data_IF_695768376738
#
_entry.id   IF_695768376738
#
_cell.length_a   1.000
_cell.length_b   1.000
_cell.length_c   1.000
_cell.angle_alpha   90.00
_cell.angle_beta   90.00
_cell.angle_gamma   90.00
#
_symmetry.space_group_name_H-M   'P 1'
#
loop_
_entity.id
_entity.type
_entity.pdbx_description
1 polymer ?
#
# COMPACT_ATOMS: atom_id res chain seq x y z
N UNK A 1 49.98 12.13 7.32
CA UNK A 1 48.81 13.00 7.78
C UNK A 1 48.28 12.99 6.33
N UNK A 2 46.73 12.52 6.61
CA UNK A 2 45.83 12.61 4.97
C UNK A 2 44.90 14.53 5.16
N UNK A 3 45.66 14.91 4.15
CA UNK A 3 45.23 16.17 4.04
C UNK A 3 43.93 16.09 4.33
N UNK A 4 43.43 17.44 4.90
CA UNK A 4 41.85 17.70 5.12
C UNK A 4 41.12 16.95 3.61
N UNK A 5 41.48 17.89 2.99
CA UNK A 5 40.60 17.50 1.28
C UNK A 5 40.49 16.44 0.80
N UNK A 6 41.46 15.47 1.75
CA UNK A 6 41.16 13.79 1.50
C UNK A 6 40.19 13.29 2.07
N UNK A 7 40.06 13.83 3.19
CA UNK A 7 39.24 13.03 4.40
C UNK A 7 37.63 13.67 4.01
N UNK A 8 37.44 14.68 3.28
CA UNK A 8 36.43 14.86 2.88
C UNK A 8 35.92 14.46 1.12
N UNK A 9 37.52 14.00 0.04
CA UNK A 9 36.68 13.25 -0.39
C UNK A 9 36.37 11.99 -0.08
N UNK A 10 36.66 11.11 0.88
CA UNK A 10 36.81 9.61 1.34
C UNK A 10 35.58 9.98 2.02
N UNK A 11 35.25 10.75 2.54
CA UNK A 11 33.45 10.98 3.19
C UNK A 11 32.70 10.98 1.98
N UNK A 12 32.61 11.72 1.16
CA UNK A 12 31.75 12.05 0.37
C UNK A 12 31.53 11.05 -0.75
N UNK A 13 32.57 9.87 -0.89
CA UNK A 13 32.68 8.91 -2.34
C UNK A 13 31.94 7.99 -1.34
N UNK A 14 32.60 7.32 -0.07
CA UNK A 14 31.36 6.64 1.00
C UNK A 14 30.34 7.07 1.29
N UNK A 15 29.84 8.14 1.07
CA UNK A 15 28.58 8.47 1.15
C UNK A 15 27.46 8.20 -0.25
N UNK A 16 28.14 8.42 -1.26
CA UNK A 16 27.81 8.62 -2.86
C UNK A 16 27.56 6.97 -2.57
N UNK A 17 28.18 6.12 -2.68
CA UNK A 17 28.50 4.87 -2.28
C UNK A 17 27.47 4.00 -1.59
N UNK A 18 27.24 4.57 -0.22
CA UNK A 18 26.19 4.01 0.22
C UNK A 18 24.86 4.42 -0.19
N UNK A 19 24.33 5.77 -0.42
CA UNK A 19 23.19 6.38 -1.14
C UNK A 19 23.43 5.80 -2.45
N UNK A 20 24.14 5.12 -3.49
CA UNK A 20 23.59 4.32 -4.62
C UNK A 20 23.52 2.70 -4.39
N UNK A 21 23.73 2.17 -3.34
CA UNK A 21 23.55 0.47 -2.41
C UNK A 21 22.40 0.96 -1.82
N UNK A 22 21.20 1.82 -1.49
CA UNK A 22 20.13 1.81 -1.06
C UNK A 22 19.33 2.30 -1.96
N UNK A 23 19.91 2.80 -2.91
CA UNK A 23 18.66 3.13 -3.60
C UNK A 23 18.59 1.47 -4.91
N UNK A 24 20.26 1.27 -5.29
CA UNK A 24 19.97 -0.16 -6.03
C UNK A 24 18.85 -0.95 -5.40
N UNK A 25 19.29 -1.46 -4.54
CA UNK A 25 18.30 -2.19 -3.35
C UNK A 25 16.59 -1.91 -3.26
N UNK A 26 16.45 -0.67 -3.11
CA UNK A 26 14.95 -0.56 -3.23
C UNK A 26 14.67 -0.84 -4.74
N UNK A 27 15.31 -0.06 -5.36
CA UNK A 27 15.15 0.07 -7.04
C UNK A 27 14.61 -2.26 -7.51
N UNK A 28 15.53 -2.70 -7.37
CA UNK A 28 15.63 -4.18 -7.62
C UNK A 28 14.54 -4.65 -7.03
N UNK A 29 14.58 -4.57 -5.32
CA UNK A 29 13.04 -4.94 -4.72
C UNK A 29 11.62 -4.59 -5.37
N UNK A 30 11.37 -3.09 -6.27
CA UNK A 30 10.04 -2.18 -6.24
C UNK A 30 9.87 -3.38 -7.92
N UNK A 31 10.89 -3.22 -8.38
CA UNK A 31 11.23 -4.09 -9.58
C UNK A 31 10.21 -5.44 -9.64
N UNK A 32 10.83 -6.34 -8.86
CA UNK A 32 10.54 -7.75 -8.78
C UNK A 32 8.95 -7.97 -7.92
N UNK A 33 8.42 -6.73 -7.52
CA UNK A 33 7.40 -6.59 -7.06
C UNK A 33 6.17 -6.01 -7.86
N UNK A 34 6.55 -5.30 -8.39
CA UNK A 34 5.84 -4.87 -10.04
C UNK A 34 5.93 -5.75 -10.56
N UNK A 35 6.48 -6.52 -11.20
CA UNK A 35 6.60 -7.84 -12.59
C UNK A 35 5.55 -8.53 -11.98
N UNK A 36 5.57 -9.12 -10.52
CA UNK A 36 3.96 -10.04 -10.20
C UNK A 36 3.48 -9.01 -10.11
N UNK A 37 2.95 -8.37 -9.82
CA UNK A 37 1.96 -7.42 -10.06
C UNK A 37 1.34 -7.55 -11.62
N UNK A 38 2.39 -7.42 -11.99
CA UNK A 38 2.16 -6.97 -13.51
C UNK A 38 1.00 -8.24 -14.38
N UNK A 39 2.08 -9.13 -13.85
CA UNK A 39 1.75 -10.53 -14.60
C UNK A 39 0.29 -11.15 -13.86
N UNK A 40 0.13 -10.73 -12.65
CA UNK A 40 -1.40 -11.00 -11.70
C UNK A 40 -2.25 -10.23 -12.47
N UNK A 41 -1.92 -9.04 -12.98
CA UNK A 41 -2.61 -8.64 -13.55
C UNK A 41 -3.39 -8.73 -14.65
N UNK A 42 -2.43 -9.28 -15.81
CA UNK A 42 -2.25 -9.55 -16.90
C UNK A 42 -3.61 -10.89 -17.16
N UNK A 43 -3.23 -12.24 -16.21
CA UNK A 43 -4.09 -12.86 -15.60
C UNK A 43 -5.31 -13.17 -15.45
N UNK A 44 -5.66 -12.32 -14.71
CA UNK A 44 -6.73 -12.09 -13.97
C UNK A 44 -7.48 -10.67 -15.09
N UNK A 45 -6.78 -10.08 -15.67
CA UNK A 45 -8.03 -9.57 -17.01
C UNK A 45 -8.00 -10.57 -17.52
N UNK A 46 -7.32 -11.44 -18.20
CA UNK A 46 -7.62 -12.57 -19.21
C UNK A 46 -8.55 -13.30 -18.66
N UNK A 47 -8.78 -14.02 -17.59
CA UNK A 47 -10.08 -14.95 -16.77
C UNK A 47 -10.92 -14.33 -16.23
N UNK A 48 -10.87 -12.63 -16.21
CA UNK A 48 -12.58 -12.57 -16.47
C UNK A 48 -13.25 -12.11 -17.62
N UNK A 49 -11.86 -12.06 -18.60
CA UNK A 49 -13.07 -12.12 -20.16
C UNK A 49 -12.94 -12.91 -20.38
N UNK A 50 -12.06 -13.90 -20.57
CA UNK A 50 -12.69 -15.58 -20.63
C UNK A 50 -13.84 -16.02 -19.89
N UNK A 51 -13.71 -15.58 -18.31
CA UNK A 51 -14.88 -15.95 -18.08
C UNK A 51 -14.88 -16.92 -16.83
N UNK A 52 -13.46 -18.01 -16.87
CA UNK A 52 -12.81 -18.59 -16.18
C UNK A 52 -12.61 -18.75 -14.93
N UNK A 53 -12.88 -17.62 -13.91
CA UNK A 53 -12.95 -17.32 -12.86
C UNK A 53 -14.74 -17.61 -12.29
N UNK A 54 -14.61 -18.47 -11.67
CA UNK A 54 -16.30 -18.61 -10.90
C UNK A 54 -16.80 -18.27 -9.41
N UNK A 55 -15.33 -18.21 -8.84
CA UNK A 55 -15.15 -18.37 -7.31
C UNK A 55 -14.40 -17.67 -6.55
N UNK A 56 -14.32 -17.31 -5.34
CA UNK A 56 -13.33 -16.70 -4.58
C UNK A 56 -11.68 -17.90 -4.54
N UNK A 57 -12.16 -18.83 -4.68
CA UNK A 57 -11.22 -20.31 -4.37
C UNK A 57 -10.04 -19.98 -5.68
N UNK A 58 -10.80 -19.78 -6.99
CA UNK A 58 -10.16 -19.62 -8.28
C UNK A 58 -9.31 -18.11 -8.32
N UNK A 59 -9.54 -17.34 -7.73
CA UNK A 59 -8.83 -16.04 -7.39
C UNK A 59 -7.45 -15.93 -6.51
N UNK A 60 -7.80 -16.45 -5.46
CA UNK A 60 -6.80 -17.42 -4.69
C UNK A 60 -5.73 -18.77 -5.52
N UNK A 61 -6.14 -19.48 -6.57
CA UNK A 61 -5.27 -20.52 -6.84
C UNK A 61 -4.32 -19.08 -8.01
N UNK A 62 -5.17 -18.20 -8.32
CA UNK A 62 -4.69 -17.64 -9.54
C UNK A 62 -3.24 -16.64 -8.73
N UNK A 63 -3.59 -16.06 -7.67
CA UNK A 63 -2.74 -15.52 -6.40
C UNK A 63 -1.53 -16.29 -6.45
N UNK A 64 -1.73 -17.59 -5.92
CA UNK A 64 -0.87 -18.85 -5.64
C UNK A 64 -0.06 -19.34 -6.03
N UNK A 65 -0.42 -19.29 -7.76
CA UNK A 65 0.61 -19.92 -8.99
C UNK A 65 1.26 -18.77 -9.41
N UNK A 66 1.49 -17.78 -8.60
CA UNK A 66 1.90 -16.38 -9.67
C UNK A 66 3.32 -16.02 -8.54
N UNK A 67 2.92 -16.30 -7.31
CA UNK A 67 3.79 -16.46 -6.10
C UNK A 67 4.98 -17.19 -5.97
N UNK A 68 6.06 -17.05 -5.61
CA UNK A 68 7.37 -17.92 -5.03
C UNK A 68 6.95 -18.70 -4.06
N UNK A 69 7.34 -20.32 -3.64
CA UNK A 69 6.52 -21.04 -2.56
C UNK A 69 7.09 -20.03 -1.19
N UNK A 70 8.20 -19.23 -1.10
CA UNK A 70 8.52 -18.63 -0.20
C UNK A 70 7.65 -17.00 0.54
N UNK A 71 6.53 -17.20 -0.17
CA UNK A 71 5.55 -16.36 0.71
C UNK A 71 3.99 -17.28 0.50
N UNK A 72 4.13 -18.68 0.70
CA UNK A 72 3.16 -19.18 0.90
C UNK A 72 2.44 -18.93 2.82
N UNK A 73 3.58 -18.34 3.36
CA UNK A 73 3.05 -18.09 4.76
C UNK A 73 2.50 -16.52 4.73
N UNK A 74 1.61 -15.93 4.06
CA UNK A 74 1.12 -15.02 3.77
C UNK A 74 -0.45 -14.92 4.71
N UNK A 75 -0.45 -14.36 5.82
CA UNK A 75 -1.79 -14.35 6.64
C UNK A 75 -3.20 -14.47 5.48
N UNK A 76 -4.37 -15.30 5.53
CA UNK A 76 -5.44 -14.92 4.63
C UNK A 76 -5.80 -13.45 4.70
N UNK A 77 -5.78 -12.27 5.42
CA UNK A 77 -6.10 -11.07 5.43
C UNK A 77 -5.01 -10.94 4.44
N UNK A 78 -3.81 -10.55 4.28
CA UNK A 78 -2.86 -10.32 3.93
C UNK A 78 -3.57 -10.45 2.04
N UNK A 79 -3.76 -12.02 2.31
CA UNK A 79 -4.15 -12.53 0.41
C UNK A 79 -5.41 -11.60 0.38
N UNK A 80 -6.51 -11.56 1.06
CA UNK A 80 -7.56 -10.89 0.84
C UNK A 80 -7.14 -9.20 0.25
N UNK A 81 -6.92 -8.27 1.51
CA UNK A 81 -6.43 -6.94 0.46
C UNK A 81 -5.27 -7.01 -0.29
N UNK A 82 -4.67 -8.08 -0.40
CA UNK A 82 -3.99 -8.21 -2.20
C UNK A 82 -4.76 -8.16 -3.38
N UNK A 83 -5.78 -9.14 -3.27
CA UNK A 83 -6.59 -9.48 -4.07
C UNK A 83 -7.71 -8.17 -4.20
N UNK A 84 -8.71 -7.83 -3.33
CA UNK A 84 -9.28 -6.15 -3.34
C UNK A 84 -8.50 -5.45 -4.50
N UNK A 85 -7.24 -5.29 -4.01
CA UNK A 85 -6.51 -4.45 -4.67
C UNK A 85 -6.07 -4.69 -6.19
N UNK A 86 -5.99 -5.57 -6.32
CA UNK A 86 -5.74 -6.06 -7.90
C UNK A 86 -7.21 -6.11 -8.12
N UNK A 87 -8.41 -6.42 -7.91
CA UNK A 87 -9.27 -6.38 -8.60
C UNK A 87 -9.71 -4.57 -9.02
N UNK A 88 -9.39 -3.48 -7.83
CA UNK A 88 -9.65 -2.75 -8.35
C UNK A 88 -9.13 -1.78 -8.84
N UNK A 89 -7.59 -2.28 -9.29
CA UNK A 89 -6.71 -2.17 -10.28
C UNK A 89 -7.37 -2.49 -11.43
N UNK A 90 -7.83 -3.85 -11.90
CA UNK A 90 -8.19 -4.05 -13.23
C UNK A 90 -9.80 -2.96 -13.64
N UNK A 91 -10.63 -2.81 -12.61
CA UNK A 91 -11.71 -2.19 -12.63
C UNK A 91 -11.13 -1.06 -13.01
N UNK A 92 -10.09 0.27 -12.81
CA UNK A 92 -9.98 0.99 -13.43
C UNK A 92 -9.24 0.47 -14.91
N UNK A 93 -8.23 -0.30 -15.00
CA UNK A 93 -7.70 -0.30 -16.45
C UNK A 93 -8.73 -0.91 -17.51
N UNK A 94 -10.06 -1.72 -16.85
CA UNK A 94 -10.64 -1.83 -17.93
C UNK A 94 -11.57 -0.42 -18.49
N UNK A 95 -11.95 0.69 -17.54
CA UNK A 95 -12.37 1.40 -17.94
C UNK A 95 -11.53 2.17 -19.20
N UNK A 96 -10.52 2.06 -18.70
CA UNK A 96 -9.08 2.71 -19.99
C UNK A 96 -9.13 2.11 -21.37
N UNK A 97 -9.40 0.59 -21.26
CA UNK A 97 -9.00 0.10 -22.43
C UNK A 97 -10.21 -0.77 -23.32
N UNK A 98 -11.25 -1.16 -22.75
CA UNK A 98 -12.82 -1.43 -23.16
C UNK A 98 -13.42 -0.52 -23.45
N UNK A 99 -13.65 -0.48 -24.84
CA UNK A 99 -14.66 0.58 -25.86
C UNK A 99 -15.68 -0.04 -25.83
N UNK A 100 -16.39 -1.56 -25.73
CA UNK A 100 -17.63 -1.48 -25.77
C UNK A 100 -18.00 -1.96 -24.68
N UNK A 101 -19.20 -1.00 -24.48
CA UNK A 101 -20.49 -0.91 -23.13
C UNK A 101 -20.85 -1.97 -22.53
N UNK A 102 -21.24 -3.07 -23.93
CA UNK A 102 -21.56 -4.35 -22.78
C UNK A 102 -20.56 -5.14 -22.04
N UNK A 103 -19.80 -5.52 -23.18
CA UNK A 103 -18.16 -5.99 -22.23
C UNK A 103 -18.24 -5.21 -21.03
N UNK A 104 -18.00 -3.96 -21.01
CA UNK A 104 -17.19 -3.61 -19.73
C UNK A 104 -18.37 -3.80 -18.81
N UNK A 105 -19.48 -3.55 -18.69
CA UNK A 105 -20.37 -3.48 -17.72
C UNK A 105 -20.73 -4.97 -17.16
N UNK A 106 -20.29 -6.38 -18.14
CA UNK A 106 -20.09 -7.70 -17.85
C UNK A 106 -19.06 -7.95 -16.90
N UNK A 107 -17.70 -7.26 -17.47
CA UNK A 107 -16.86 -7.68 -16.74
C UNK A 107 -16.51 -6.57 -15.74
N UNK A 108 -17.25 -5.34 -15.54
CA UNK A 108 -17.26 -4.28 -14.15
C UNK A 108 -18.24 -5.18 -13.20
N UNK A 109 -19.09 -5.95 -13.51
CA UNK A 109 -20.31 -7.12 -12.93
C UNK A 109 -19.52 -7.89 -12.10
N UNK A 110 -18.52 -8.42 -12.99
CA UNK A 110 -17.77 -9.51 -12.16
C UNK A 110 -16.87 -9.19 -11.29
N UNK A 111 -16.57 -8.20 -11.63
CA UNK A 111 -14.94 -7.49 -10.36
C UNK A 111 -16.06 -7.24 -9.43
N UNK A 112 -17.34 -6.48 -9.31
CA UNK A 112 -17.65 -5.88 -8.30
C UNK A 112 -18.42 -6.95 -7.42
N UNK A 113 -18.68 -7.98 -8.33
CA UNK A 113 -19.18 -9.39 -7.34
C UNK A 113 -18.23 -10.14 -6.37
N UNK A 114 -17.05 -10.12 -7.21
CA UNK A 114 -15.65 -10.42 -6.24
C UNK A 114 -15.44 -9.92 -4.80
N UNK A 115 -15.57 -8.37 -5.32
CA UNK A 115 -15.44 -7.36 -4.05
C UNK A 115 -16.06 -7.65 -2.94
N UNK A 116 -17.71 -7.92 -3.44
CA UNK A 116 -18.41 -7.86 -2.36
C UNK A 116 -18.54 -9.38 -1.57
N UNK A 117 -17.99 -10.19 -2.39
CA UNK A 117 -17.60 -11.47 -2.26
C UNK A 117 -16.07 -12.02 -0.58
N UNK A 118 -15.22 -10.89 -1.09
CA UNK A 118 -14.01 -10.57 -0.12
C UNK A 118 -14.78 -9.72 0.82
N UNK A 119 -15.70 -8.51 1.15
CA UNK A 119 -16.08 -7.89 2.03
C UNK A 119 -17.65 -8.81 2.67
N UNK A 120 -18.03 -9.61 2.15
CA UNK A 120 -18.56 -10.34 2.98
C UNK A 120 -17.77 -11.64 3.50
N UNK A 121 -16.96 -12.22 3.78
CA UNK A 121 -16.01 -12.63 4.21
C UNK A 121 -15.30 -11.59 4.90
N UNK A 122 -14.51 -10.75 4.74
CA UNK A 122 -13.96 -9.92 6.43
C UNK A 122 -14.71 -8.17 5.83
N UNK A 123 -15.55 -7.93 6.30
CA UNK A 123 -16.38 -6.55 6.45
C UNK A 123 -15.33 -5.02 6.26
N UNK A 124 -14.21 -5.64 7.40
CA UNK A 124 -13.53 -4.63 8.07
C UNK A 124 -11.99 -5.01 7.59
N UNK A 125 -11.46 -5.57 7.23
CA UNK A 125 -10.32 -6.06 6.45
C UNK A 125 -9.28 -4.67 5.90
N UNK A 126 -9.96 -3.87 5.10
CA UNK A 126 -9.53 -2.70 4.51
C UNK A 126 -9.08 -1.98 6.17
N UNK A 127 -9.52 -1.93 6.82
CA UNK A 127 -9.46 -1.32 8.29
C UNK A 127 -7.77 -1.15 8.73
N UNK A 128 -7.38 -0.13 9.15
CA UNK A 128 -6.15 -0.34 10.19
C UNK A 128 -6.82 -1.37 11.39
N UNK A 129 -5.73 -1.97 12.06
CA UNK A 129 -6.05 -3.09 12.78
C UNK A 129 -6.68 -2.76 14.02
N UNK A 130 -6.41 -1.43 14.47
CA UNK A 130 -7.19 -1.17 15.82
C UNK A 130 -8.59 -0.67 15.32
N UNK A 131 -8.54 0.09 14.16
CA UNK A 131 -10.17 0.43 13.92
C UNK A 131 -11.08 -0.79 13.47
N UNK A 132 -10.30 -1.89 12.81
CA UNK A 132 -10.79 -3.62 12.62
C UNK A 132 -10.96 -4.18 13.47
N UNK A 133 -10.56 -4.22 14.87
CA UNK A 133 -10.87 -4.80 16.02
C UNK A 133 -12.17 -4.06 16.67
N UNK A 134 -11.72 -2.59 17.02
CA UNK A 134 -12.84 -2.68 17.60
C UNK A 134 -14.68 -2.39 16.53
N UNK A 135 -14.49 -2.59 15.50
CA UNK A 135 -16.00 -3.12 14.80
C UNK A 135 -16.05 -4.81 14.31
N UNK A 136 -14.96 -5.37 14.88
CA UNK A 136 -15.34 -6.89 14.83
C UNK A 136 -16.18 -6.57 16.15
N UNK A 137 -15.17 -5.77 17.51
CA UNK A 137 -15.86 -6.60 18.41
C UNK A 137 -17.10 -5.88 18.52
N UNK A 138 -17.88 -4.35 17.69
CA UNK A 138 -18.75 -4.11 17.94
C UNK A 138 -19.91 -4.96 17.37
N UNK A 139 -19.62 -5.32 15.99
CA UNK A 139 -19.96 -6.73 15.48
C UNK A 139 -20.63 -7.96 16.27
N UNK A 140 -19.76 -8.34 17.01
CA UNK A 140 -19.77 -9.50 18.15
C UNK A 140 -20.59 -8.63 19.13
N UNK A 141 -20.75 -7.76 19.85
CA UNK A 141 -21.83 -7.23 20.54
C UNK A 141 -22.97 -7.16 20.31
N UNK A 142 -23.25 -6.48 18.95
CA UNK A 142 -24.15 -6.12 18.42
C UNK A 142 -25.47 -7.88 18.18
N UNK A 143 -24.42 -8.30 17.52
CA UNK A 143 -24.72 -10.04 16.96
C UNK A 143 -25.36 -10.86 18.41
N UNK A 144 -24.66 -10.69 19.53
CA UNK A 144 -24.94 -11.00 20.84
C UNK A 144 -26.25 -10.33 21.76
N UNK A 145 -27.03 -8.99 21.21
CA UNK A 145 -27.80 -8.09 21.85
C UNK A 145 -27.03 -7.44 23.11
N UNK A 146 -25.93 -7.21 23.02
CA UNK A 146 -25.43 -6.69 24.41
C UNK A 146 -24.83 -5.37 24.11
N UNK A 147 -26.18 -4.82 24.64
CA UNK A 147 -26.52 -3.05 24.21
C UNK A 147 -25.03 -2.39 24.91
N UNK A 148 -24.63 -3.08 26.16
CA UNK A 148 -23.64 -2.14 26.78
C UNK A 148 -22.17 -2.20 26.16
N UNK A 149 -21.92 -3.64 25.86
CA UNK A 149 -20.55 -3.81 25.11
C UNK A 149 -21.03 -2.79 23.79
N UNK A 150 -21.64 -3.06 22.66
CA UNK A 150 -22.10 -1.99 21.44
C UNK A 150 -21.83 -0.84 21.52
N UNK A 151 -22.56 -0.01 23.13
CA UNK A 151 -21.98 1.40 23.28
C UNK A 151 -20.53 1.93 23.88
N UNK A 152 -20.21 0.95 24.72
CA UNK A 152 -19.00 0.93 24.97
C UNK A 152 -17.52 0.88 23.44
N UNK A 153 -18.26 -0.10 22.65
CA UNK A 153 -17.41 0.17 21.31
C UNK A 153 -17.34 1.22 20.43
N UNK A 154 -18.76 1.63 20.30
CA UNK A 154 -19.31 2.89 19.66
C UNK A 154 -17.94 4.41 20.26
N UNK A 155 -18.23 4.24 22.00
CA UNK A 155 -17.46 5.60 22.26
C UNK A 155 -16.00 5.11 22.31
N UNK A 156 -15.16 3.72 21.86
CA UNK A 156 -13.80 3.53 21.68
C UNK A 156 -13.78 4.02 19.93
N UNK A 157 -14.82 3.77 19.26
CA UNK A 157 -14.46 4.47 17.52
C UNK A 157 -14.42 5.59 17.76
N UNK A 158 -15.29 6.02 18.62
CA UNK A 158 -15.07 7.90 18.70
C UNK A 158 -14.08 8.36 19.33
N UNK A 159 -13.17 7.84 19.90
CA UNK A 159 -11.62 8.25 20.14
C UNK A 159 -10.78 7.68 19.43
N UNK A 160 -11.13 6.79 18.73
CA UNK A 160 -9.95 6.44 17.80
C UNK A 160 -9.91 6.92 16.57
N UNK A 161 -11.08 7.43 16.17
CA UNK A 161 -11.49 8.87 14.74
C UNK A 161 -10.83 9.87 15.40
N UNK A 162 -10.79 10.57 16.63
CA UNK A 162 -10.36 11.75 17.10
C UNK A 162 -8.60 12.04 16.78
N UNK A 163 -8.39 10.89 17.80
CA UNK A 163 -6.58 10.29 17.74
C UNK A 163 -6.16 10.45 16.39
N UNK A 164 -6.64 9.56 15.50
CA UNK A 164 -6.31 9.37 14.37
C UNK A 164 -6.21 10.76 13.43
N UNK A 165 -7.45 12.01 13.71
CA UNK A 165 -7.51 12.88 13.48
C UNK A 165 -6.78 13.83 13.61
N UNK A 166 -6.03 14.22 14.59
CA UNK A 166 -4.97 14.43 15.36
C UNK A 166 -3.63 14.34 15.17
N UNK A 167 -3.46 12.48 14.85
CA UNK A 167 -2.24 12.13 14.05
C UNK A 167 -1.86 12.99 12.27
N UNK A 168 -3.22 12.67 12.04
CA UNK A 168 -3.20 13.24 10.90
C UNK A 168 -2.79 14.67 9.97
N UNK A 169 -3.62 15.73 11.18
CA UNK A 169 -3.06 16.97 11.46
C UNK A 169 -1.85 17.45 11.53
N UNK A 170 -1.15 16.51 12.31
CA UNK A 170 0.18 16.58 12.97
C UNK A 170 1.33 16.68 11.72
N UNK A 171 0.60 14.68 11.16
CA UNK A 171 1.30 14.64 9.78
C UNK A 171 1.48 15.53 8.97
N UNK A 172 0.62 16.38 8.70
CA UNK A 172 0.32 17.43 7.50
C UNK A 172 1.15 18.40 7.50
N UNK A 173 1.01 18.92 8.76
CA UNK A 173 2.11 20.24 9.75
C UNK A 173 3.40 20.30 9.17
N UNK A 174 3.26 18.89 9.82
CA UNK A 174 4.96 18.44 9.98
C UNK A 174 6.14 17.86 8.65
N UNK A 175 4.55 17.59 7.16
CA UNK A 175 5.26 17.41 6.13
C UNK A 175 5.52 19.06 5.12
N UNK A 176 4.58 19.94 5.67
CA UNK A 176 3.87 21.17 5.41
C UNK A 176 5.69 22.41 5.64
N UNK A 177 6.10 22.15 6.95
CA UNK A 177 7.17 22.84 7.71
C UNK A 177 8.46 22.04 7.24
N UNK A 178 8.10 20.80 7.45
CA UNK A 178 9.74 19.86 7.27
C UNK A 178 10.56 19.62 5.92
N UNK A 179 9.26 20.12 5.03
CA UNK A 179 10.08 20.15 3.50
C UNK A 179 10.66 20.90 2.55
N UNK A 180 9.82 22.36 3.08
CA UNK A 180 10.53 23.61 2.45
C UNK A 180 11.62 23.86 3.26
N UNK A 181 11.76 23.74 4.86
CA UNK A 181 12.86 23.61 6.05
C UNK A 181 13.80 22.78 5.38
N UNK A 182 13.81 21.29 4.83
CA UNK A 182 15.15 20.92 4.20
C UNK A 182 15.68 20.89 2.96
N UNK A 183 14.87 21.54 1.72
CA UNK A 183 15.17 22.49 0.43
C UNK A 183 15.48 23.88 1.17
N UNK A 184 15.47 24.70 1.93
CA UNK A 184 16.58 25.33 1.90
C UNK A 184 17.86 25.32 3.29
N UNK A 185 17.96 24.28 4.09
CA UNK A 185 18.78 23.72 4.46
C UNK A 185 19.79 23.22 3.30
N UNK A 186 19.44 22.14 2.82
CA UNK A 186 20.37 21.70 1.78
C UNK A 186 20.90 23.24 0.32
N UNK A 187 20.25 23.66 0.29
CA UNK A 187 20.69 25.00 -0.83
C UNK A 187 21.78 26.18 -0.07
N UNK A 188 21.42 26.06 1.41
CA UNK A 188 22.18 26.24 2.44
C UNK A 188 23.97 25.72 2.33
N UNK A 189 24.07 24.45 2.30
CA UNK A 189 24.95 23.42 2.66
C UNK A 189 25.81 23.76 1.47
N UNK A 190 24.98 23.52 0.05
CA UNK A 190 25.69 23.98 -0.97
C UNK A 190 26.21 25.01 -1.43
N UNK A 191 25.76 25.56 -0.69
CA UNK A 191 26.09 27.77 -1.11
C UNK A 191 27.34 27.73 -0.30
N UNK A 192 27.30 27.42 1.14
CA UNK A 192 28.20 27.40 2.04
C UNK A 192 29.72 26.52 1.46
N UNK A 193 29.87 25.04 0.66
CA UNK A 193 30.15 23.97 0.23
C UNK A 193 31.10 24.83 -1.11
N UNK A 194 30.81 25.87 -1.53
CA UNK A 194 30.75 26.44 -2.32
C UNK A 194 32.15 27.72 -2.29
N UNK A 195 31.45 28.61 -1.05
CA UNK A 195 32.11 29.22 -0.36
C UNK A 195 33.40 28.65 0.06
N UNK A 196 33.47 27.54 0.66
CA UNK A 196 34.16 27.07 1.05
C UNK A 196 35.64 26.38 0.47
N UNK A 197 35.45 26.15 -0.76
CA UNK A 197 36.24 25.69 -2.00
C UNK A 197 36.68 27.18 -2.86
N UNK A 198 36.40 28.03 -2.44
CA UNK A 198 36.43 29.63 -3.27
C UNK A 198 37.51 29.99 -2.25
N UNK A 199 37.57 30.05 -0.94
CA UNK A 199 37.97 30.87 -0.16
C UNK A 199 38.82 30.16 0.33
#
# INVERSE_FOLDING_TARGET
MLNYNDLIGLMATLYILVFALLVITKSNRTSKVKRIDNEFLKILTLSIKEGSIESLADLYNIYDGLLPVSRSEISEESHRKYLRRMLNKVSVELRLRVEDREEFMVMQGRIKYFISLIDQVSPFDSLPEVERNLLNDLQYYVTKKEDNGALRKIDEISSAIIIRNEQLKKAHNINFITVPLSIVSLIVTVYFGIISINN
#
